data_IF_353675360964
#
_entry.id   IF_353675360964
#
_cell.length_a   1.000
_cell.length_b   1.000
_cell.length_c   1.000
_cell.angle_alpha   90.00
_cell.angle_beta   90.00
_cell.angle_gamma   90.00
#
_symmetry.space_group_name_H-M   'P 1'
#
loop_
_entity.id
_entity.type
_entity.pdbx_description
1 polymer ?
#
# COMPACT_ATOMS: atom_id res chain seq x y z
N UNK A 1 9.35 0.18 29.23
CA UNK A 1 8.88 1.21 28.41
C UNK A 1 7.19 0.56 27.25
N UNK A 2 5.98 1.25 27.39
CA UNK A 2 4.97 1.26 27.35
C UNK A 2 5.15 0.87 25.73
N UNK A 3 4.56 -0.11 25.32
CA UNK A 3 4.86 -0.01 23.81
C UNK A 3 3.65 1.06 23.27
N UNK A 4 3.65 2.43 22.73
CA UNK A 4 2.87 3.03 22.44
C UNK A 4 2.28 3.14 20.88
N UNK A 5 1.45 2.45 20.82
CA UNK A 5 0.33 2.64 19.71
C UNK A 5 0.08 4.03 19.14
N UNK A 6 0.97 4.29 18.28
CA UNK A 6 0.37 5.51 17.45
C UNK A 6 -0.17 5.62 16.05
N UNK A 7 -1.60 5.80 16.33
CA UNK A 7 -2.66 5.85 15.62
C UNK A 7 -2.49 6.75 14.00
N UNK A 8 -2.99 5.46 12.99
CA UNK A 8 -2.63 6.16 11.72
C UNK A 8 -4.01 6.65 11.24
N UNK A 9 -3.96 7.97 11.15
CA UNK A 9 -5.33 8.93 10.87
C UNK A 9 -5.55 9.07 9.19
N UNK A 10 -6.88 8.22 8.89
CA UNK A 10 -7.06 8.49 7.30
C UNK A 10 -6.54 7.40 6.34
N UNK A 11 -6.22 6.02 7.46
CA UNK A 11 -6.03 4.71 6.69
C UNK A 11 -6.90 3.82 6.62
N UNK A 12 -7.14 2.97 5.45
CA UNK A 12 -7.92 2.22 5.43
C UNK A 12 -7.50 0.88 5.35
N UNK A 13 -7.84 -0.37 5.90
CA UNK A 13 -7.55 -1.46 5.79
C UNK A 13 -7.34 -2.38 4.20
N UNK A 14 -6.63 -2.94 4.00
CA UNK A 14 -6.76 -3.91 2.87
C UNK A 14 -7.13 -5.07 3.36
N UNK A 15 -8.65 -5.71 2.57
CA UNK A 15 -9.12 -6.86 3.39
C UNK A 15 -8.11 -8.11 2.47
N UNK A 16 -7.88 -9.08 3.24
CA UNK A 16 -6.96 -10.02 3.06
C UNK A 16 -8.26 -11.01 1.82
N UNK A 17 -7.80 -11.20 0.67
CA UNK A 17 -8.95 -12.19 -0.17
C UNK A 17 -8.41 -13.63 0.34
N UNK A 18 -8.91 -14.50 0.74
CA UNK A 18 -8.63 -15.70 1.39
C UNK A 18 -8.70 -16.18 0.12
N UNK A 19 -7.25 -17.01 -0.13
CA UNK A 19 -7.16 -17.64 -1.20
C UNK A 19 -7.85 -19.03 -0.77
N UNK A 20 -9.28 -19.19 -1.10
CA UNK A 20 -9.51 -20.27 -1.25
C UNK A 20 -8.85 -21.42 -2.80
N UNK A 21 -8.00 -22.03 -2.46
CA UNK A 21 -7.98 -22.81 -3.93
C UNK A 21 -8.67 -24.12 -3.45
N UNK A 22 -9.91 -24.06 -4.41
CA UNK A 22 -10.25 -25.29 -4.63
C UNK A 22 -9.23 -26.06 -5.41
N UNK A 23 -8.94 -27.50 -5.93
CA UNK A 23 -8.21 -28.04 -6.41
C UNK A 23 -8.78 -28.29 -7.55
N UNK A 24 -7.87 -28.23 -8.90
CA UNK A 24 -8.48 -28.71 -10.23
C UNK A 24 -9.10 -27.68 -11.11
N UNK A 25 -8.12 -27.62 -11.98
CA UNK A 25 -8.61 -27.55 -13.55
C UNK A 25 -9.15 -26.14 -14.79
N UNK A 26 -9.05 -25.25 -13.85
CA UNK A 26 -9.62 -24.08 -15.08
C UNK A 26 -8.68 -22.54 -14.93
N UNK A 27 -7.24 -22.46 -15.06
CA UNK A 27 -6.68 -21.65 -14.85
C UNK A 27 -6.39 -20.93 -15.99
N UNK A 28 -7.43 -20.54 -16.73
CA UNK A 28 -7.30 -19.76 -17.65
C UNK A 28 -8.19 -19.01 -18.36
N UNK A 29 -8.99 -18.31 -17.09
CA UNK A 29 -9.67 -17.08 -17.25
C UNK A 29 -10.43 -16.25 -16.54
N UNK A 30 -9.46 -16.17 -15.22
CA UNK A 30 -9.91 -15.18 -14.13
C UNK A 30 -9.24 -14.20 -13.33
N UNK A 31 -9.32 -13.43 -14.55
CA UNK A 31 -8.45 -12.17 -14.05
C UNK A 31 -9.45 -10.87 -14.27
N UNK A 32 -10.46 -10.77 -13.90
CA UNK A 32 -11.23 -9.64 -13.26
C UNK A 32 -11.41 -9.53 -11.81
N UNK A 33 -11.62 -10.49 -10.89
CA UNK A 33 -11.64 -10.45 -9.49
C UNK A 33 -11.28 -10.12 -8.58
N UNK A 34 -9.78 -9.62 -8.57
CA UNK A 34 -9.05 -9.08 -7.38
C UNK A 34 -9.11 -8.00 -7.64
N UNK A 35 -10.17 -7.50 -8.35
CA UNK A 35 -10.15 -5.80 -8.17
C UNK A 35 -11.72 -5.37 -6.76
N UNK A 36 -12.47 -6.84 -7.07
CA UNK A 36 -13.60 -6.20 -6.25
C UNK A 36 -13.06 -6.49 -4.97
N UNK A 37 -12.59 -6.77 -3.90
CA UNK A 37 -11.85 -6.68 -2.72
C UNK A 37 -11.69 -5.27 -2.02
N UNK A 38 -11.95 -4.47 -3.00
CA UNK A 38 -11.61 -3.14 -2.61
C UNK A 38 -12.48 -1.89 -2.54
N UNK A 39 -13.73 -2.47 -2.59
CA UNK A 39 -14.75 -1.73 -2.60
C UNK A 39 -15.52 -1.22 -1.23
N UNK A 40 -15.41 -2.17 -0.20
CA UNK A 40 -16.06 -2.19 0.57
C UNK A 40 -15.49 -2.96 2.05
N UNK A 41 -14.38 -2.01 2.31
CA UNK A 41 -13.72 -2.40 3.53
C UNK A 41 -13.93 -1.32 4.35
N UNK A 42 -14.65 -1.27 5.76
CA UNK A 42 -14.75 -0.49 6.60
C UNK A 42 -13.91 -0.57 7.69
N UNK A 43 -13.51 0.86 7.70
CA UNK A 43 -11.81 1.16 8.01
C UNK A 43 -11.45 0.60 9.47
N UNK A 44 -10.47 -0.51 9.40
CA UNK A 44 -9.81 -0.78 10.53
C UNK A 44 -8.85 0.45 10.90
N UNK A 45 -8.72 0.96 11.85
CA UNK A 45 -7.80 1.47 12.25
C UNK A 45 -6.43 0.93 12.42
N UNK A 46 -5.51 1.89 11.51
CA UNK A 46 -4.27 1.15 11.48
C UNK A 46 -3.28 1.94 12.54
N UNK A 47 -2.64 1.28 13.00
CA UNK A 47 -1.39 2.18 14.29
C UNK A 47 -0.29 1.64 14.40
N UNK A 48 1.19 2.37 14.66
CA UNK A 48 2.26 2.29 14.46
C UNK A 48 2.90 1.88 15.89
N UNK A 49 3.90 1.12 15.60
CA UNK A 49 4.81 0.87 17.13
C UNK A 49 6.32 0.95 16.94
N UNK A 50 6.41 2.01 16.88
CA UNK A 50 8.27 2.55 16.15
C UNK A 50 9.07 1.45 17.32
N UNK A 51 8.95 1.68 18.65
CA UNK A 51 9.99 0.77 19.22
C UNK A 51 10.02 -0.95 19.25
N UNK A 52 8.46 -0.94 18.48
CA UNK A 52 8.48 -2.72 18.35
C UNK A 52 9.16 -2.71 16.45
N UNK A 53 8.94 -2.33 15.84
CA UNK A 53 9.10 -2.10 14.58
C UNK A 53 7.38 -3.07 13.97
N UNK A 54 6.57 -2.34 14.39
CA UNK A 54 5.62 -3.16 13.87
C UNK A 54 4.33 -2.37 13.51
N UNK A 55 3.33 -2.84 12.50
CA UNK A 55 2.24 -1.81 11.62
C UNK A 55 0.78 -3.05 12.40
N UNK A 56 0.09 -2.41 13.16
CA UNK A 56 -0.97 -3.15 13.47
C UNK A 56 -2.38 -2.82 13.05
N UNK A 57 -3.12 -3.71 12.23
CA UNK A 57 -4.19 -3.16 11.64
C UNK A 57 -5.30 -4.19 12.11
N UNK A 58 -6.50 -3.98 12.79
CA UNK A 58 -7.53 -4.46 13.81
C UNK A 58 -6.77 -5.52 14.67
N UNK A 59 -6.77 -7.05 14.29
CA UNK A 59 -5.98 -7.51 15.43
C UNK A 59 -4.63 -8.57 14.78
N UNK A 60 -4.38 -7.82 13.63
CA UNK A 60 -2.87 -8.51 12.85
C UNK A 60 -2.09 -7.28 13.24
N UNK A 61 -0.89 -7.77 13.44
CA UNK A 61 0.14 -7.30 13.65
C UNK A 61 1.95 -7.51 12.42
N UNK A 62 2.44 -6.56 12.00
CA UNK A 62 2.70 -7.09 10.62
C UNK A 62 4.18 -6.01 11.40
N UNK A 63 5.45 -6.96 10.97
CA UNK A 63 6.36 -6.28 11.35
C UNK A 63 6.79 -5.61 9.65
N UNK A 64 7.42 -4.03 9.79
CA UNK A 64 7.53 -3.43 8.82
C UNK A 64 8.23 -3.70 7.80
N UNK A 65 9.48 -4.59 8.03
CA UNK A 65 10.47 -5.22 7.24
C UNK A 65 9.51 -6.41 6.84
N UNK A 66 8.75 -6.88 6.78
CA UNK A 66 7.55 -7.82 6.43
C UNK A 66 6.62 -6.78 5.13
N UNK A 67 6.15 -5.74 4.97
CA UNK A 67 5.51 -4.43 4.13
C UNK A 67 6.99 -4.50 2.99
N UNK A 68 6.46 -5.49 1.71
CA UNK A 68 7.74 -5.59 0.31
C UNK A 68 6.96 -4.69 -1.07
N UNK A 69 5.03 -4.31 -0.47
CA UNK A 69 4.86 -3.98 -1.52
C UNK A 69 4.27 -2.35 -1.34
N UNK A 70 4.26 -1.29 -2.54
CA UNK A 70 4.14 -0.21 -2.57
C UNK A 70 3.33 -0.15 -3.82
N UNK A 71 2.21 0.79 -3.81
CA UNK A 71 1.53 0.78 -5.26
C UNK A 71 1.37 2.18 -5.43
N UNK A 72 0.81 3.02 -6.34
CA UNK A 72 -0.26 4.32 -6.43
C UNK A 72 -1.64 3.71 -7.16
N UNK A 73 -2.50 4.18 -6.32
CA UNK A 73 -3.42 3.93 -7.41
C UNK A 73 -4.76 5.07 -7.15
N UNK A 74 -4.79 5.69 -8.84
CA UNK A 74 -5.32 7.03 -9.01
C UNK A 74 -6.79 5.89 -9.22
N UNK A 75 -7.53 6.72 -7.92
CA UNK A 75 -9.61 6.21 -8.72
C UNK A 75 -9.78 7.36 -9.65
N UNK A 76 -10.14 5.79 -11.05
CA UNK A 76 -10.49 6.58 -12.51
C UNK A 76 -11.78 7.35 -11.99
N UNK A 77 -12.90 7.16 -10.73
CA UNK A 77 -13.75 8.07 -10.45
C UNK A 77 -13.64 9.47 -10.19
N UNK A 78 -12.66 9.31 -9.09
CA UNK A 78 -12.08 10.59 -8.56
C UNK A 78 -10.94 11.18 -9.15
N UNK A 79 -11.25 11.92 -10.70
CA UNK A 79 -9.69 12.54 -10.90
C UNK A 79 -9.17 13.81 -9.90
N UNK A 80 -8.01 13.19 -9.87
CA UNK A 80 -6.72 14.02 -8.98
C UNK A 80 -6.73 12.96 -7.75
N UNK A 81 -7.17 11.98 -7.28
CA UNK A 81 -7.28 11.10 -6.06
C UNK A 81 -6.11 10.49 -6.28
N UNK A 82 -5.48 10.25 -5.41
CA UNK A 82 -4.19 9.46 -5.46
C UNK A 82 -4.04 8.89 -3.71
N UNK A 83 -3.95 7.47 -4.21
CA UNK A 83 -3.82 6.50 -2.84
C UNK A 83 -2.35 5.78 -2.94
N UNK A 84 -2.04 5.75 -1.83
CA UNK A 84 -1.08 4.50 -1.50
C UNK A 84 -1.25 3.42 -0.97
N UNK A 85 -0.72 2.62 -1.42
CA UNK A 85 -1.36 1.10 -0.76
C UNK A 85 0.36 0.56 -0.57
N UNK A 86 0.29 0.22 0.64
CA UNK A 86 1.45 -1.04 1.64
C UNK A 86 0.62 -1.94 1.71
N UNK A 87 1.35 -3.10 1.40
CA UNK A 87 1.05 -4.40 1.76
C UNK A 87 2.36 -5.14 1.61
N UNK A 88 2.11 -6.43 2.70
CA UNK A 88 2.77 -8.02 2.16
C UNK A 88 2.82 -8.51 1.10
N UNK A 89 3.82 -9.36 0.42
CA UNK A 89 3.04 -10.42 -0.95
C UNK A 89 2.03 -10.76 -0.41
N UNK A 90 1.58 -11.36 1.17
CA UNK A 90 0.67 -12.44 1.23
C UNK A 90 -0.53 -11.56 1.37
N UNK A 91 -0.79 -10.41 0.98
CA UNK A 91 -1.97 -9.66 0.40
C UNK A 91 -2.48 -9.19 2.08
N UNK A 92 -2.12 -8.86 2.53
CA UNK A 92 -1.95 -7.80 4.12
C UNK A 92 -1.24 -6.41 4.16
N UNK A 93 -2.36 -5.07 4.00
CA UNK A 93 -2.20 -4.10 4.37
C UNK A 93 -2.64 -3.38 4.15
N UNK A 94 -2.76 -2.03 3.88
CA UNK A 94 -2.98 -0.92 4.60
C UNK A 94 -3.05 0.02 2.54
N UNK A 95 -4.23 1.26 3.00
CA UNK A 95 -4.56 2.23 2.21
C UNK A 95 -4.27 3.39 2.73
N UNK A 96 -3.46 4.49 2.00
CA UNK A 96 -3.28 6.21 2.93
C UNK A 96 -3.93 6.60 1.72
N UNK A 97 -5.15 7.64 1.80
CA UNK A 97 -5.33 8.51 0.79
C UNK A 97 -4.52 9.89 0.98
N UNK A 98 -3.42 9.87 -0.11
CA UNK A 98 -2.87 11.36 -0.24
C UNK A 98 -3.62 12.14 -0.47
N UNK A 99 -4.20 12.37 -1.60
CA UNK A 99 -4.87 13.72 -2.24
C UNK A 99 -6.34 13.58 -2.61
N UNK A 100 -7.18 14.37 -2.71
CA UNK A 100 -8.55 13.56 -3.14
C UNK A 100 -9.41 14.27 -4.68
N UNK A 101 -8.06 14.82 -4.98
CA UNK A 101 -7.93 15.67 -6.20
C UNK A 101 -8.38 16.88 -6.44
N UNK A 102 -8.23 17.47 -5.29
CA UNK A 102 -8.65 19.04 -4.82
C UNK A 102 -7.31 19.68 -3.85
N UNK A 103 -6.73 18.59 -2.73
CA UNK A 103 -6.30 19.49 -1.99
C UNK A 103 -5.37 17.93 -1.14
N UNK A 104 -4.40 17.52 -0.65
CA UNK A 104 -3.48 16.53 0.03
C UNK A 104 -4.66 16.40 1.43
N UNK A 105 -4.94 15.53 1.68
CA UNK A 105 -5.68 15.71 3.08
C UNK A 105 -5.41 14.49 3.90
N UNK A 106 -3.75 14.08 3.88
CA UNK A 106 -2.78 13.55 4.94
C UNK A 106 -2.78 14.12 5.87
N UNK A 107 -3.05 14.19 6.76
CA UNK A 107 -2.77 14.78 8.37
C UNK A 107 -1.15 14.60 8.59
N UNK A 108 -0.70 15.24 9.23
CA UNK A 108 0.67 15.77 9.26
C UNK A 108 1.34 14.26 10.25
N UNK A 109 0.89 14.19 11.19
CA UNK A 109 0.99 12.97 12.39
C UNK A 109 0.90 11.95 11.73
N UNK A 110 -0.05 11.66 10.35
CA UNK A 110 -0.08 10.41 9.73
C UNK A 110 0.92 10.71 8.31
N UNK A 111 1.50 11.45 8.11
CA UNK A 111 2.49 11.83 7.08
C UNK A 111 3.80 11.40 7.48
N UNK A 112 4.23 12.24 8.89
CA UNK A 112 5.59 12.06 9.72
C UNK A 112 5.85 10.68 10.40
N UNK A 113 4.82 9.90 10.24
CA UNK A 113 4.94 8.21 10.85
C UNK A 113 5.25 7.92 9.47
N UNK A 114 4.43 8.09 8.31
CA UNK A 114 4.83 7.14 6.67
C UNK A 114 5.99 7.53 6.42
N UNK A 115 6.62 8.53 6.69
CA UNK A 115 7.93 9.29 6.39
C UNK A 115 9.07 8.18 7.14
N UNK A 116 8.85 7.90 8.61
CA UNK A 116 9.68 7.05 9.27
C UNK A 116 9.21 5.61 9.25
N UNK A 117 8.41 5.20 8.46
CA UNK A 117 8.25 3.80 8.25
C UNK A 117 8.71 3.19 7.15
N UNK A 118 7.85 3.57 6.23
CA UNK A 118 8.43 3.97 4.82
C UNK A 118 10.41 2.94 4.37
N UNK A 119 11.38 3.73 5.17
CA UNK A 119 12.42 3.69 5.28
C UNK A 119 12.63 2.21 5.60
N UNK A 120 11.87 1.49 6.96
CA UNK A 120 12.36 0.44 7.57
C UNK A 120 11.14 -0.93 7.26
N UNK A 121 10.69 -0.88 5.97
CA UNK A 121 10.33 -1.53 5.31
C UNK A 121 11.21 -2.31 3.82
N UNK A 122 10.80 -3.39 3.41
CA UNK A 122 11.39 -4.34 2.74
C UNK A 122 10.87 -3.98 0.84
N UNK A 123 9.80 -2.32 0.59
CA UNK A 123 9.82 -2.20 -0.76
C UNK A 123 10.53 -2.28 -1.71
N UNK A 124 10.15 -3.17 -2.61
CA UNK A 124 10.75 -3.09 -3.90
C UNK A 124 10.16 -3.03 -5.10
N UNK A 125 10.69 -2.92 -6.23
CA UNK A 125 9.74 -3.49 -7.70
C UNK A 125 10.10 -4.71 -7.86
N UNK A 126 8.99 -5.19 -8.09
CA UNK A 126 9.10 -6.31 -8.75
C UNK A 126 9.42 -6.74 -10.04
N UNK A 127 10.04 -7.51 -10.10
CA UNK A 127 11.04 -7.91 -11.08
C UNK A 127 10.23 -9.25 -11.88
N UNK A 128 10.21 -9.12 -12.89
CA UNK A 128 9.57 -10.30 -14.34
C UNK A 128 11.00 -10.92 -14.70
N UNK A 129 9.97 -12.23 -14.51
CA UNK A 129 11.20 -13.53 -14.97
C UNK A 129 11.97 -13.08 -16.18
N UNK A 130 11.07 -12.77 -17.22
CA UNK A 130 11.71 -12.16 -18.22
C UNK A 130 12.67 -10.79 -18.48
N UNK A 131 12.48 -9.99 -17.72
CA UNK A 131 13.47 -8.77 -17.30
C UNK A 131 14.10 -9.22 -16.11
N UNK A 132 15.37 -9.97 -16.31
CA UNK A 132 16.23 -10.14 -14.66
C UNK A 132 16.55 -8.90 -14.54
N UNK A 133 17.03 -8.44 -15.46
CA UNK A 133 17.65 -6.86 -15.01
C UNK A 133 17.08 -5.70 -14.61
N UNK A 134 15.74 -6.21 -14.36
CA UNK A 134 14.49 -4.67 -13.79
C UNK A 134 14.44 -3.34 -14.65
N UNK A 135 15.13 -3.65 -15.87
CA UNK A 135 15.40 -2.95 -16.74
C UNK A 135 13.84 -1.95 -17.21
N UNK A 136 12.85 -2.69 -17.47
CA UNK A 136 11.94 -2.29 -17.77
C UNK A 136 10.79 -2.37 -16.34
N UNK A 137 11.15 -2.93 -15.16
CA UNK A 137 10.19 -3.38 -14.47
C UNK A 137 9.06 -1.75 -13.54
N UNK A 138 9.54 -0.28 -14.03
CA UNK A 138 8.75 0.62 -14.59
C UNK A 138 7.73 0.32 -15.53
N UNK A 139 8.20 -0.13 -16.79
CA UNK A 139 7.08 -0.21 -17.46
C UNK A 139 5.57 -1.52 -17.64
N UNK A 140 6.58 -2.65 -17.06
CA UNK A 140 5.84 -3.61 -16.49
C UNK A 140 4.82 -3.34 -15.23
N UNK A 141 5.47 -2.70 -14.70
CA UNK A 141 4.40 -2.48 -13.10
C UNK A 141 4.28 -0.96 -13.19
N UNK A 142 3.56 -0.36 -13.83
CA UNK A 142 3.11 1.26 -13.93
C UNK A 142 3.14 1.41 -12.75
N UNK A 143 1.82 0.79 -12.05
CA UNK A 143 1.75 1.10 -10.48
C UNK A 143 2.49 0.92 -9.26
N UNK A 144 3.37 0.10 -9.46
CA UNK A 144 4.51 0.23 -8.53
C UNK A 144 5.48 1.03 -7.93
N UNK A 145 5.80 0.97 -7.24
CA UNK A 145 6.83 1.96 -6.30
C UNK A 145 8.27 1.54 -5.75
N UNK A 146 9.11 1.74 -5.55
CA UNK A 146 10.09 1.45 -5.23
C UNK A 146 9.93 2.24 -4.05
N UNK A 147 10.78 1.90 -3.01
CA UNK A 147 10.66 2.72 -1.66
C UNK A 147 11.09 4.04 -1.66
N UNK A 148 12.04 4.32 -2.30
CA UNK A 148 12.67 5.87 -2.22
C UNK A 148 11.60 6.70 -3.55
N UNK A 149 10.23 5.86 -4.13
CA UNK A 149 9.41 6.87 -4.79
C UNK A 149 8.26 6.35 -4.18
N UNK A 150 7.45 5.43 -3.35
CA UNK A 150 7.08 5.47 -2.26
C UNK A 150 7.37 6.72 -1.03
N UNK A 151 8.70 7.10 -0.72
CA UNK A 151 8.90 7.77 0.36
C UNK A 151 8.81 9.42 -0.23
N UNK A 152 8.88 9.64 -1.04
CA UNK A 152 9.25 10.44 -2.25
C UNK A 152 7.37 11.37 -2.31
N UNK A 153 6.82 10.46 -2.86
CA UNK A 153 5.47 10.30 -2.61
C UNK A 153 4.97 11.19 -1.31
N UNK A 154 4.82 10.80 -0.15
CA UNK A 154 4.42 11.16 0.75
C UNK A 154 5.03 12.35 1.12
N UNK A 155 6.28 12.19 0.86
CA UNK A 155 6.97 13.53 1.31
C UNK A 155 6.78 14.75 0.54
N UNK A 156 6.15 14.65 -0.90
CA UNK A 156 5.91 15.61 -1.81
C UNK A 156 4.65 15.40 -2.43
N UNK A 157 3.39 14.63 -2.09
CA UNK A 157 2.67 14.62 -3.23
C UNK A 157 2.51 15.48 -4.34
N UNK A 158 2.08 14.89 -5.19
CA UNK A 158 1.31 15.85 -5.97
C UNK A 158 0.35 16.54 -6.45
N UNK A 159 0.53 17.44 -7.00
CA UNK A 159 -0.89 19.08 -6.40
C UNK A 159 -1.70 18.72 -7.20
N UNK A 160 -1.58 17.69 -8.71
CA UNK A 160 -2.35 17.12 -9.41
C UNK A 160 -2.39 15.81 -9.90
N UNK A 161 -3.54 15.01 -10.03
CA UNK A 161 -2.74 13.61 -9.84
C UNK A 161 -2.84 13.03 -11.50
N UNK A 162 -2.31 13.67 -12.74
CA UNK A 162 -1.17 13.37 -13.67
C UNK A 162 0.19 13.04 -13.22
N UNK A 163 -0.52 11.77 -12.99
CA UNK A 163 0.86 10.41 -12.71
C UNK A 163 1.44 9.59 -13.68
#
# INVERSE_FOLDING_TARGET
>A
MRDEWAPLVGTRRIARLSRSVSNGFLDLLLVPLQVIGFAFSKGGEVSVNFSSGRLRFGRHEIPFSEIDTAKTAADAAIPGNIDLHLSTSRGSGFVVQLHNGVESIIPEATRAALLRVIPLTSIALPTDPFDPTGKNSRRIFPHHLSRDAAYRLVLDPPRDAHI
#
